data_IF_964572986779
#
_entry.id   IF_964572986779
#
_cell.length_a   1.000
_cell.length_b   1.000
_cell.length_c   1.000
_cell.angle_alpha   90.00
_cell.angle_beta   90.00
_cell.angle_gamma   90.00
#
_symmetry.space_group_name_H-M   'P 1'
#
loop_
_entity.id
_entity.type
_entity.pdbx_description
1 polymer ?
#
# COMPACT_ATOMS: atom_id res chain seq x y z
N UNK A 1 11.47 14.58 55.92
CA UNK A 1 11.28 12.94 55.54
C UNK A 1 9.68 14.11 55.12
N UNK A 2 9.75 14.07 53.58
CA UNK A 2 8.76 14.41 52.62
C UNK A 2 9.00 14.90 51.19
N UNK A 3 10.48 14.79 50.60
CA UNK A 3 10.80 14.50 49.09
C UNK A 3 10.98 13.63 48.21
N UNK A 4 10.24 12.71 48.58
CA UNK A 4 10.41 11.70 47.50
C UNK A 4 10.03 10.85 46.66
N UNK A 5 8.28 11.83 46.55
CA UNK A 5 6.92 11.76 45.53
C UNK A 5 7.10 11.67 44.70
N UNK A 6 7.57 12.93 44.13
CA UNK A 6 7.30 13.87 42.76
C UNK A 6 8.28 13.07 41.91
N UNK A 7 9.43 12.42 42.42
CA UNK A 7 10.32 11.63 40.76
C UNK A 7 9.28 10.28 40.54
N UNK A 8 8.42 9.10 41.30
CA UNK A 8 8.09 8.08 41.21
C UNK A 8 6.74 8.24 40.30
N UNK A 9 6.10 9.76 40.60
CA UNK A 9 5.11 9.89 38.78
C UNK A 9 5.61 10.57 37.77
N UNK A 10 6.79 10.75 37.16
CA UNK A 10 7.01 11.19 35.93
C UNK A 10 7.38 10.01 35.16
N UNK A 11 7.93 8.79 36.06
CA UNK A 11 8.52 7.66 35.13
C UNK A 11 6.90 6.68 35.02
N UNK A 12 5.92 6.96 35.29
CA UNK A 12 5.24 5.85 35.00
C UNK A 12 4.54 6.48 33.68
N UNK A 13 4.43 8.03 33.46
CA UNK A 13 3.67 8.56 31.74
C UNK A 13 4.23 7.97 30.58
N UNK A 14 5.27 7.71 30.78
CA UNK A 14 6.13 7.74 29.33
C UNK A 14 6.02 6.16 28.98
N UNK A 15 5.54 5.35 29.28
CA UNK A 15 4.96 4.30 29.02
C UNK A 15 3.79 3.70 27.96
N UNK A 16 3.03 4.97 27.92
CA UNK A 16 2.20 4.42 27.17
C UNK A 16 1.87 5.14 25.92
N UNK A 17 2.70 5.82 25.48
CA UNK A 17 2.87 6.38 23.73
C UNK A 17 3.41 5.11 23.00
N UNK A 18 3.96 4.00 23.43
CA UNK A 18 4.50 2.57 22.72
C UNK A 18 3.70 2.03 21.94
N UNK A 19 2.61 2.40 22.11
CA UNK A 19 1.04 1.06 21.89
C UNK A 19 0.23 1.34 20.58
N UNK A 20 0.60 1.67 19.55
CA UNK A 20 -0.54 1.85 18.18
C UNK A 20 0.56 2.08 16.98
N UNK A 21 1.78 1.01 17.27
CA UNK A 21 2.52 0.66 15.84
C UNK A 21 2.07 -0.70 15.57
N UNK A 22 1.11 -0.94 15.47
CA UNK A 22 0.09 -2.50 14.86
C UNK A 22 0.85 -2.71 13.37
N UNK A 23 1.83 -3.32 13.10
CA UNK A 23 2.09 -3.23 11.62
C UNK A 23 0.82 -3.69 11.03
N UNK A 24 0.41 -3.21 10.74
CA UNK A 24 -0.50 -3.63 8.78
C UNK A 24 0.24 -4.02 7.70
N UNK A 25 1.31 -5.64 8.31
CA UNK A 25 1.96 -6.25 7.67
C UNK A 25 0.79 -7.61 7.45
N UNK A 26 -0.54 -7.41 7.36
CA UNK A 26 -1.35 -8.70 7.27
C UNK A 26 -0.43 -8.85 5.54
N UNK A 27 0.38 -9.81 5.36
CA UNK A 27 1.05 -10.61 4.28
C UNK A 27 -0.06 -11.78 3.83
N UNK A 28 -1.09 -11.38 3.71
CA UNK A 28 -2.31 -12.00 2.70
C UNK A 28 -1.42 -12.04 1.15
N UNK A 29 -0.05 -12.94 1.43
CA UNK A 29 -0.29 -13.47 -0.18
C UNK A 29 -1.39 -14.17 -0.82
N UNK A 30 -2.27 -14.71 -0.44
CA UNK A 30 -3.40 -15.21 -0.60
C UNK A 30 -4.53 -14.91 0.05
N UNK A 31 -5.58 -14.39 -1.27
CA UNK A 31 -6.95 -13.75 -0.95
C UNK A 31 -8.22 -15.08 -0.91
N UNK A 32 -8.87 -15.26 -0.35
CA UNK A 32 -9.83 -16.28 -0.62
C UNK A 32 -10.60 -16.07 -1.90
N UNK A 33 -10.94 -14.65 -2.35
CA UNK A 33 -12.11 -14.64 -3.07
C UNK A 33 -11.18 -13.40 -4.51
N UNK A 34 -12.21 -13.32 -5.49
CA UNK A 34 -11.15 -12.30 -6.60
C UNK A 34 -11.12 -11.08 -6.28
N UNK A 35 -10.59 -10.11 -7.57
CA UNK A 35 -10.54 -8.69 -7.29
C UNK A 35 -11.77 -8.97 -8.23
N UNK A 36 -13.10 -7.77 -7.38
CA UNK A 36 -13.52 -6.61 -8.43
C UNK A 36 -12.78 -6.79 -10.10
N UNK A 37 -14.51 -6.69 -11.02
CA UNK A 37 -13.78 -6.40 -12.36
C UNK A 37 -12.93 -5.19 -12.27
N UNK A 38 -12.04 -5.20 -13.18
CA UNK A 38 -10.83 -3.88 -13.12
C UNK A 38 -11.52 -2.45 -13.64
N UNK A 39 -11.61 -2.11 -12.84
CA UNK A 39 -12.02 -0.21 -13.23
C UNK A 39 -11.46 0.37 -14.36
N UNK A 40 -12.16 0.49 -15.64
CA UNK A 40 -11.71 0.95 -16.92
C UNK A 40 -12.16 2.53 -15.99
N UNK A 41 -11.05 3.45 -16.25
CA UNK A 41 -10.84 4.59 -16.14
C UNK A 41 -10.84 5.68 -17.89
N UNK A 42 -11.71 6.68 -17.09
CA UNK A 42 -12.43 7.62 -18.42
C UNK A 42 -11.83 7.88 -19.21
N UNK A 43 -11.52 8.96 -19.96
CA UNK A 43 -10.00 9.63 -20.69
C UNK A 43 -9.19 9.97 -19.88
N UNK A 44 -7.99 9.29 -19.95
CA UNK A 44 -6.62 9.88 -19.31
C UNK A 44 -6.31 11.09 -19.32
N UNK A 45 -6.02 11.57 -18.54
CA UNK A 45 -5.55 12.83 -18.27
C UNK A 45 -4.55 13.50 -18.88
N UNK A 46 -4.08 15.04 -18.76
CA UNK A 46 -3.04 14.77 -19.60
C UNK A 46 -1.69 14.75 -19.04
N UNK A 47 -0.73 14.06 -19.27
CA UNK A 47 0.65 14.34 -18.63
C UNK A 47 1.26 15.59 -18.21
N UNK A 48 1.75 15.33 -17.04
CA UNK A 48 2.21 16.58 -16.01
C UNK A 48 3.35 17.14 -16.87
N UNK A 49 4.04 15.96 -17.93
CA UNK A 49 5.28 16.96 -18.58
C UNK A 49 5.77 15.60 -19.52
N UNK A 50 7.43 15.78 -20.26
CA UNK A 50 8.20 14.64 -20.83
C UNK A 50 8.72 13.80 -19.95
N UNK A 51 8.36 12.23 -20.29
CA UNK A 51 9.07 11.29 -19.82
C UNK A 51 7.83 10.76 -18.73
N UNK A 52 6.71 10.84 -18.57
CA UNK A 52 5.60 10.72 -17.53
C UNK A 52 5.39 9.56 -18.09
N UNK A 53 5.03 8.27 -17.11
CA UNK A 53 4.21 7.27 -17.94
C UNK A 53 3.52 6.67 -17.13
N UNK A 54 2.08 6.87 -17.59
CA UNK A 54 0.70 6.53 -16.79
C UNK A 54 0.99 4.75 -16.58
N UNK A 55 0.49 5.03 -14.83
CA UNK A 55 0.47 3.60 -14.45
C UNK A 55 -1.27 2.96 -13.88
N UNK A 56 -1.31 2.47 -14.62
CA UNK A 56 -3.02 2.16 -14.36
C UNK A 56 -3.37 1.76 -12.86
N UNK A 57 -4.54 2.09 -12.38
CA UNK A 57 -4.82 1.60 -10.80
C UNK A 57 -5.00 0.34 -10.61
N UNK A 58 -5.15 -0.12 -9.88
CA UNK A 58 -5.76 -1.99 -9.55
C UNK A 58 -6.17 -1.89 -7.94
N UNK A 59 -6.92 -2.85 -7.89
CA UNK A 59 -7.55 -3.62 -6.22
C UNK A 59 -6.50 -3.59 -5.80
N UNK A 60 -5.56 -3.25 -5.01
CA UNK A 60 -5.36 -3.39 -3.14
C UNK A 60 -5.68 -3.79 -2.42
N UNK A 61 -5.27 -5.04 -1.84
CA UNK A 61 -5.58 -5.71 -0.81
C UNK A 61 -5.22 -5.03 0.46
N UNK A 62 -6.06 -4.72 1.60
CA UNK A 62 -5.91 -3.70 2.56
C UNK A 62 -7.13 -3.84 3.58
N UNK A 63 -6.43 -4.21 4.95
CA UNK A 63 -7.62 -4.37 5.85
C UNK A 63 -8.32 -5.50 5.87
N UNK A 64 -8.16 -6.25 5.01
CA UNK A 64 -9.13 -7.28 4.70
C UNK A 64 -10.23 -7.28 3.83
N UNK A 65 -10.29 -5.83 2.79
CA UNK A 65 -11.29 -6.05 1.63
C UNK A 65 -10.11 -5.61 0.36
N UNK A 66 -10.83 -5.35 -0.73
CA UNK A 66 -10.25 -4.56 -1.91
C UNK A 66 -10.56 -3.41 -1.96
N UNK A 67 -9.37 -2.45 -1.67
CA UNK A 67 -9.38 -1.13 -2.01
C UNK A 67 -9.25 -0.76 -3.23
N UNK A 68 -9.48 0.18 -4.12
CA UNK A 68 -9.00 0.81 -5.40
C UNK A 68 -8.10 1.65 -4.91
N UNK A 69 -6.74 1.46 -5.92
CA UNK A 69 -5.48 2.74 -5.71
C UNK A 69 -6.09 3.02 -7.19
N UNK A 70 -6.24 4.52 -7.46
CA UNK A 70 -5.79 5.07 -8.72
C UNK A 70 -5.02 5.17 -9.38
N UNK A 71 -5.13 5.60 -10.60
CA UNK A 71 -3.77 5.29 -11.54
C UNK A 71 -3.57 6.80 -11.59
N UNK A 72 -1.91 6.88 -11.68
CA UNK A 72 -1.25 7.98 -12.08
C UNK A 72 -0.19 8.06 -13.13
N UNK A 73 0.31 9.33 -13.25
CA UNK A 73 1.51 9.89 -14.08
C UNK A 73 2.61 9.54 -13.17
N UNK A 74 3.43 8.84 -13.32
CA UNK A 74 5.00 8.34 -12.47
C UNK A 74 6.04 8.59 -13.98
N UNK A 75 7.06 9.11 -13.15
CA UNK A 75 8.19 8.95 -13.76
C UNK A 75 9.19 7.71 -13.66
N UNK A 76 9.71 7.10 -14.86
CA UNK A 76 10.58 5.93 -14.66
C UNK A 76 11.44 6.23 -13.71
N UNK A 77 12.14 4.99 -12.90
CA UNK A 77 13.65 4.86 -12.07
C UNK A 77 14.73 5.33 -13.35
N UNK A 78 15.71 5.91 -13.32
CA UNK A 78 17.12 5.67 -14.61
C UNK A 78 17.07 4.04 -14.66
N UNK A 79 17.54 4.26 -16.26
CA UNK A 79 17.28 2.61 -17.01
C UNK A 79 16.46 2.06 -17.12
N UNK A 80 15.24 2.68 -16.61
CA UNK A 80 13.91 1.71 -16.90
C UNK A 80 13.17 2.72 -18.10
N UNK A 81 12.19 2.34 -18.70
CA UNK A 81 11.21 3.02 -19.62
C UNK A 81 10.03 2.67 -19.84
N UNK A 82 9.29 1.57 -19.38
CA UNK A 82 8.26 0.54 -19.10
C UNK A 82 7.08 0.28 -18.06
N UNK A 83 6.65 0.60 -17.46
CA UNK A 83 5.50 0.00 -16.56
C UNK A 83 4.82 -1.19 -17.48
N UNK A 84 5.07 -2.15 -16.27
CA UNK A 84 4.31 -3.55 -16.78
C UNK A 84 3.41 -3.25 -15.33
N UNK A 85 1.79 -3.90 -15.42
CA UNK A 85 1.10 -3.78 -14.80
C UNK A 85 1.16 -4.83 -14.05
N UNK A 86 0.23 -4.27 -12.70
CA UNK A 86 0.44 -5.46 -12.05
C UNK A 86 -0.56 -6.39 -12.07
N UNK A 87 -1.09 -7.30 -11.57
CA UNK A 87 -2.36 -8.19 -11.95
C UNK A 87 -2.55 -9.13 -10.73
N UNK A 88 -4.23 -9.61 -10.43
CA UNK A 88 -4.05 -10.41 -9.48
C UNK A 88 -4.31 -11.76 -10.39
N UNK A 89 -3.63 -12.82 -9.94
CA UNK A 89 -3.69 -14.31 -10.59
C UNK A 89 -3.97 -15.50 -9.54
N UNK A 90 -4.53 -16.03 -9.57
CA UNK A 90 -5.33 -17.68 -9.43
C UNK A 90 -4.52 -18.65 -8.94
N UNK A 91 -4.29 -18.91 -7.73
CA UNK A 91 -3.60 -20.69 -8.19
C UNK A 91 -4.98 -21.33 -6.76
N UNK A 92 -3.98 -22.58 -6.19
CA UNK A 92 -4.28 -23.70 -5.79
C UNK A 92 -4.99 -23.05 -4.43
N UNK A 93 -4.19 -21.84 -3.69
CA UNK A 93 -3.96 -21.23 -2.71
C UNK A 93 -4.81 -19.98 -2.65
N UNK A 94 -5.21 -19.68 -3.26
CA UNK A 94 -6.23 -18.30 -3.32
C UNK A 94 -6.16 -17.36 -4.56
N UNK A 95 -6.07 -16.25 -4.85
CA UNK A 95 -5.74 -14.99 -5.39
C UNK A 95 -4.46 -14.50 -4.56
N UNK A 96 -3.42 -13.96 -5.60
CA UNK A 96 -2.32 -13.45 -5.28
C UNK A 96 -2.09 -12.36 -5.93
N UNK A 97 -1.87 -10.87 -5.62
CA UNK A 97 -1.47 -9.64 -6.64
C UNK A 97 0.35 -9.89 -6.62
N UNK A 98 0.61 -9.78 -8.10
CA UNK A 98 1.80 -9.19 -8.50
C UNK A 98 1.87 -8.19 -9.03
N UNK A 99 2.67 -7.16 -8.09
CA UNK A 99 3.05 -6.21 -7.71
C UNK A 99 3.45 -5.61 -9.40
N UNK A 100 2.96 -4.58 -9.89
CA UNK A 100 3.47 -3.92 -11.48
C UNK A 100 5.11 -3.21 -10.95
N UNK A 101 5.89 -3.35 -12.00
CA UNK A 101 7.01 -2.99 -11.63
C UNK A 101 7.57 -2.21 -13.16
N UNK A 102 8.59 -1.42 -13.06
CA UNK A 102 9.33 -1.18 -14.14
C UNK A 102 10.56 -1.88 -15.21
N UNK A 103 10.16 -1.89 -16.41
CA UNK A 103 10.93 -2.90 -16.76
C UNK A 103 12.44 -1.69 -17.60
#
# INVERSE_FOLDING_TARGET
MRQKVLATTFLLFSTVLAGCGGGYGYNYRYVSYGPPPPRYYGAIGVAPGPGYVWTNGYWAWRGGRYDWMDGRWVRPPRGRTAWIEGRWDRDGRGWAYRPGHWR
#
